data_IF_476174193212
#
_entry.id   IF_476174193212
#
_cell.length_a   1.000
_cell.length_b   1.000
_cell.length_c   1.000
_cell.angle_alpha   90.00
_cell.angle_beta   90.00
_cell.angle_gamma   90.00
#
_symmetry.space_group_name_H-M   'P 1'
#
loop_
_entity.id
_entity.type
_entity.pdbx_description
1 polymer ?
#
# COMPACT_ATOMS: atom_id res chain seq x y z
N UNK A 1 40.90 3.48 31.34
CA UNK A 1 40.69 2.21 30.66
C UNK A 1 39.58 1.44 30.34
N UNK A 2 38.71 1.66 29.88
CA UNK A 2 37.63 0.22 29.58
C UNK A 2 38.36 -0.57 29.16
N UNK A 3 37.94 -1.60 29.65
CA UNK A 3 37.74 -3.06 29.40
C UNK A 3 37.49 -3.40 27.96
N UNK A 4 38.01 -3.81 26.93
CA UNK A 4 37.51 -4.41 25.43
C UNK A 4 36.40 -5.28 25.78
N UNK A 5 35.07 -5.45 25.35
CA UNK A 5 33.90 -6.44 25.23
C UNK A 5 34.63 -7.86 25.04
N UNK A 6 34.16 -9.18 25.40
CA UNK A 6 34.66 -10.08 25.06
C UNK A 6 34.69 -10.54 23.79
N UNK A 7 33.94 -10.40 23.04
CA UNK A 7 33.18 -10.24 21.63
C UNK A 7 34.50 -9.11 20.88
N UNK A 8 34.82 -8.10 21.57
CA UNK A 8 35.78 -7.68 20.50
C UNK A 8 37.45 -7.97 20.75
N UNK A 9 37.74 -8.73 22.22
CA UNK A 9 39.31 -9.48 22.35
C UNK A 9 38.70 -10.99 21.35
N UNK A 10 37.54 -11.25 20.96
CA UNK A 10 37.74 -12.69 20.23
C UNK A 10 37.54 -11.98 18.63
N UNK A 11 37.13 -11.39 18.35
CA UNK A 11 37.74 -10.57 16.41
C UNK A 11 38.85 -9.99 16.65
N UNK A 12 39.80 -9.39 17.55
CA UNK A 12 41.08 -9.41 17.08
C UNK A 12 42.19 -10.51 17.40
N UNK A 13 41.63 -11.35 18.11
CA UNK A 13 42.26 -12.52 18.47
C UNK A 13 42.22 -13.44 16.85
N UNK A 14 40.94 -12.97 16.34
CA UNK A 14 40.64 -14.23 15.01
C UNK A 14 41.61 -13.50 14.01
N UNK A 15 41.72 -12.02 14.09
CA UNK A 15 42.17 -11.61 12.84
C UNK A 15 43.70 -11.78 12.73
N UNK A 16 44.62 -11.82 14.37
CA UNK A 16 45.96 -12.07 14.42
C UNK A 16 46.13 -13.86 14.16
N UNK A 17 44.97 -14.54 14.21
CA UNK A 17 45.42 -15.62 14.32
C UNK A 17 45.12 -16.13 12.66
N UNK A 18 44.96 -14.94 11.45
CA UNK A 18 44.48 -15.04 10.14
C UNK A 18 46.59 -14.62 9.82
N UNK A 19 46.76 -13.53 10.53
CA UNK A 19 48.18 -13.06 10.32
C UNK A 19 49.26 -14.34 10.95
N UNK A 20 48.85 -15.29 11.20
CA UNK A 20 49.35 -16.36 11.57
C UNK A 20 50.33 -16.96 12.92
N UNK A 21 49.65 -15.96 13.85
CA UNK A 21 50.14 -15.88 15.36
C UNK A 21 49.28 -17.04 15.76
N UNK A 22 50.05 -17.87 16.64
CA UNK A 22 49.73 -19.28 17.22
C UNK A 22 48.01 -18.67 18.11
N UNK A 23 47.24 -19.27 18.38
CA UNK A 23 45.89 -18.96 19.13
C UNK A 23 46.52 -19.04 20.61
N UNK A 24 47.36 -20.38 21.34
CA UNK A 24 47.55 -20.48 22.78
C UNK A 24 48.38 -19.06 22.88
N UNK A 25 49.23 -18.47 22.43
CA UNK A 25 50.18 -17.05 22.38
C UNK A 25 49.13 -15.96 23.04
N UNK A 26 48.11 -16.08 22.07
CA UNK A 26 46.67 -14.61 21.94
C UNK A 26 45.76 -14.47 23.12
N UNK A 27 45.60 -15.78 22.72
CA UNK A 27 44.97 -16.66 24.38
C UNK A 27 45.68 -15.81 25.97
N UNK A 28 46.27 -16.23 26.06
CA UNK A 28 47.10 -16.07 27.20
C UNK A 28 47.50 -14.63 27.49
N UNK A 29 47.93 -13.78 26.42
CA UNK A 29 48.06 -12.54 26.57
C UNK A 29 46.25 -11.98 27.23
N UNK A 30 45.70 -12.11 26.19
CA UNK A 30 44.58 -11.21 26.10
C UNK A 30 43.63 -11.24 27.08
N UNK A 31 43.55 -12.52 28.32
CA UNK A 31 43.23 -13.04 29.56
C UNK A 31 41.60 -14.08 28.87
N UNK A 32 41.80 -14.17 27.53
CA UNK A 32 40.33 -14.53 27.15
C UNK A 32 40.42 -16.73 26.99
N UNK A 33 39.52 -16.90 28.18
CA UNK A 33 39.55 -18.47 28.31
C UNK A 33 38.89 -19.08 26.44
N UNK A 34 39.56 -20.41 26.33
CA UNK A 34 39.51 -20.85 25.12
C UNK A 34 38.07 -21.64 24.40
N UNK A 35 37.50 -21.47 25.87
CA UNK A 35 35.45 -21.76 25.87
C UNK A 35 35.10 -20.71 25.37
N UNK A 36 35.39 -19.14 25.68
CA UNK A 36 35.15 -17.69 25.35
C UNK A 36 35.20 -17.66 23.99
N UNK A 37 36.56 -18.14 23.75
CA UNK A 37 36.64 -17.37 22.70
C UNK A 37 35.85 -18.37 21.05
N UNK A 38 35.95 -19.41 21.41
CA UNK A 38 35.02 -20.26 20.35
C UNK A 38 33.54 -20.04 20.36
N UNK A 39 32.79 -19.68 21.71
CA UNK A 39 31.60 -19.29 21.98
C UNK A 39 31.48 -17.70 20.96
N UNK A 40 32.46 -17.15 21.62
CA UNK A 40 31.50 -15.80 20.64
C UNK A 40 32.13 -15.35 19.42
N UNK A 41 32.63 -16.27 18.51
CA UNK A 41 33.04 -16.67 16.93
C UNK A 41 31.72 -17.32 16.52
N UNK A 42 31.48 -18.12 17.01
CA UNK A 42 29.85 -19.30 17.34
C UNK A 42 28.66 -18.05 17.18
N UNK A 43 28.94 -17.05 18.20
CA UNK A 43 27.55 -16.20 18.17
C UNK A 43 27.55 -15.26 17.06
N UNK A 44 28.99 -14.50 16.93
CA UNK A 44 29.14 -13.44 15.78
C UNK A 44 28.74 -14.20 14.68
N UNK A 45 29.06 -15.26 13.88
CA UNK A 45 28.99 -16.09 12.41
C UNK A 45 27.22 -16.55 12.37
N UNK A 46 26.90 -17.05 13.58
CA UNK A 46 25.62 -17.10 13.29
C UNK A 46 24.39 -15.71 13.38
N UNK A 47 25.05 -14.40 14.00
CA UNK A 47 24.34 -13.45 14.23
C UNK A 47 24.74 -12.37 12.82
N UNK A 48 25.38 -13.29 12.02
CA UNK A 48 25.72 -12.83 10.30
C UNK A 48 25.48 -13.07 9.53
N UNK A 49 24.82 -14.74 9.62
CA UNK A 49 23.89 -15.57 8.85
C UNK A 49 22.65 -14.84 8.85
N UNK A 50 22.17 -15.19 10.15
CA UNK A 50 20.90 -14.44 10.30
C UNK A 50 20.80 -12.56 9.93
N UNK A 51 21.75 -12.00 10.23
CA UNK A 51 21.52 -10.67 9.05
C UNK A 51 21.61 -10.45 7.89
N UNK A 52 22.36 -12.14 7.56
CA UNK A 52 22.41 -11.75 6.05
C UNK A 52 20.94 -12.02 5.56
N UNK A 53 20.02 -12.96 6.20
CA UNK A 53 19.16 -13.66 5.81
C UNK A 53 17.85 -12.68 5.97
N UNK A 54 17.96 -11.71 6.94
CA UNK A 54 16.79 -11.23 6.81
C UNK A 54 17.21 -10.00 5.93
N UNK A 55 18.33 -9.61 5.63
CA UNK A 55 18.83 -8.12 4.54
C UNK A 55 18.42 -8.37 3.42
N UNK A 56 18.67 -10.11 2.74
CA UNK A 56 18.24 -10.03 1.42
C UNK A 56 16.65 -10.55 1.34
N UNK A 57 15.93 -11.07 2.50
CA UNK A 57 14.72 -11.06 2.45
C UNK A 57 13.84 -9.78 2.34
N UNK A 58 14.57 -8.52 2.92
CA UNK A 58 14.09 -7.15 3.05
C UNK A 58 14.09 -6.62 1.40
N UNK A 59 15.19 -6.73 0.92
CA UNK A 59 15.34 -6.44 -0.46
C UNK A 59 14.62 -7.26 -1.44
N UNK A 60 14.26 -8.59 -1.49
CA UNK A 60 13.47 -8.67 -2.29
C UNK A 60 12.05 -8.56 -1.57
N UNK A 61 11.85 -8.33 -0.85
CA UNK A 61 10.17 -7.64 -0.32
C UNK A 61 10.00 -5.91 -0.86
N UNK A 62 11.27 -5.62 -1.04
CA UNK A 62 11.16 -4.02 -1.52
C UNK A 62 11.18 -4.10 -3.27
N UNK A 63 12.06 -5.20 -3.48
CA UNK A 63 11.32 -5.24 -4.98
C UNK A 63 10.43 -5.98 -5.61
N UNK A 64 9.76 -7.01 -5.05
CA UNK A 64 8.83 -7.50 -5.35
C UNK A 64 7.57 -6.61 -4.96
N UNK A 65 7.41 -5.58 -4.08
CA UNK A 65 6.74 -4.17 -4.51
C UNK A 65 7.06 -3.18 -5.64
N UNK A 66 7.75 -3.39 -6.20
CA UNK A 66 8.55 -2.54 -6.99
C UNK A 66 8.21 -1.00 -6.09
N UNK A 67 9.56 -0.86 -4.84
CA UNK A 67 9.95 -0.20 -4.49
C UNK A 67 8.87 0.62 -3.91
N UNK A 68 7.39 0.03 -3.73
CA UNK A 68 6.78 0.69 -2.94
C UNK A 68 6.43 1.24 -1.60
N UNK A 69 7.46 -0.29 -0.67
CA UNK A 69 6.99 -0.41 0.63
C UNK A 69 8.28 0.40 1.35
N UNK A 70 7.75 1.20 2.31
CA UNK A 70 8.40 2.11 3.57
C UNK A 70 8.45 1.16 4.51
N UNK A 71 9.59 1.39 5.42
CA UNK A 71 9.83 0.74 6.53
C UNK A 71 8.99 -0.55 6.77
N UNK A 72 7.25 0.70 7.53
CA UNK A 72 6.57 -0.18 8.04
C UNK A 72 5.77 -1.21 7.84
N UNK A 73 5.58 -1.03 6.77
CA UNK A 73 5.60 -2.14 5.61
C UNK A 73 6.29 -3.32 5.44
N UNK A 74 7.59 -3.53 4.88
CA UNK A 74 8.84 -3.69 5.11
C UNK A 74 8.82 -4.72 6.39
N UNK A 75 8.46 -4.31 7.56
CA UNK A 75 8.64 -5.05 8.81
C UNK A 75 7.18 -5.93 9.01
N UNK A 76 6.01 -5.40 8.42
CA UNK A 76 4.86 -6.62 8.79
C UNK A 76 5.24 -7.32 7.78
N UNK A 77 5.65 -7.22 6.71
CA UNK A 77 5.76 -8.31 5.46
C UNK A 77 6.60 -9.33 5.77
N UNK A 78 7.51 -9.08 6.72
CA UNK A 78 9.05 -9.81 7.31
C UNK A 78 7.77 -10.09 8.92
N UNK A 79 7.37 -9.93 9.43
CA UNK A 79 5.94 -10.55 10.06
C UNK A 79 5.36 -11.51 9.79
N UNK A 80 4.88 -11.51 8.53
CA UNK A 80 4.18 -12.12 7.65
C UNK A 80 4.35 -13.57 7.23
N UNK A 81 5.89 -13.28 6.78
CA UNK A 81 6.91 -14.42 6.45
C UNK A 81 7.13 -14.98 7.55
N UNK A 82 7.11 -14.87 8.76
CA UNK A 82 7.52 -15.64 10.07
C UNK A 82 8.60 -15.01 10.74
N UNK A 83 9.07 -13.88 10.69
CA UNK A 83 10.45 -13.36 11.06
C UNK A 83 9.97 -12.04 12.46
N UNK A 84 10.51 -12.70 13.46
CA UNK A 84 10.45 -11.89 14.68
C UNK A 84 11.30 -10.75 14.64
N UNK A 85 10.85 -9.16 14.32
CA UNK A 85 12.04 -8.67 14.11
C UNK A 85 11.50 -7.14 14.38
N UNK A 86 12.33 -6.31 14.99
CA UNK A 86 12.05 -5.01 15.66
C UNK A 86 12.14 -3.83 14.65
N UNK A 87 10.88 -3.21 14.36
CA UNK A 87 11.00 -1.99 13.03
C UNK A 87 11.98 -1.09 13.15
N UNK A 88 12.86 -0.61 14.26
CA UNK A 88 14.36 0.00 14.43
C UNK A 88 15.95 -0.85 13.50
N UNK A 89 15.44 -2.06 13.84
CA UNK A 89 16.57 -2.78 13.03
C UNK A 89 16.50 -2.95 11.31
N UNK A 90 15.17 -3.11 11.23
CA UNK A 90 13.95 -2.51 9.79
C UNK A 90 14.84 -1.37 8.97
N UNK A 91 14.76 -0.39 10.10
CA UNK A 91 14.91 0.94 9.35
C UNK A 91 16.23 1.24 9.21
N UNK A 92 17.12 0.83 10.12
CA UNK A 92 18.37 0.67 9.98
C UNK A 92 18.80 -0.03 8.72
N UNK A 93 18.60 -1.46 8.75
CA UNK A 93 19.20 -2.41 7.42
C UNK A 93 18.61 -1.45 6.08
N UNK A 94 17.23 -1.20 6.03
CA UNK A 94 17.04 0.09 4.59
C UNK A 94 17.63 0.84 4.66
N UNK A 95 18.43 2.02 5.39
CA UNK A 95 18.74 3.15 5.46
C UNK A 95 19.89 3.00 4.95
N UNK A 96 20.77 1.57 5.73
CA UNK A 96 22.18 1.18 5.43
C UNK A 96 22.45 0.90 3.49
N UNK A 97 21.17 0.50 3.43
CA UNK A 97 21.15 0.36 1.57
C UNK A 97 20.15 0.86 0.93
N UNK A 98 20.05 2.14 1.30
CA UNK A 98 19.49 3.19 0.61
C UNK A 98 18.22 2.97 0.31
N UNK A 99 16.94 2.01 0.63
CA UNK A 99 15.95 1.68 0.91
C UNK A 99 15.04 2.64 0.53
N UNK A 100 14.54 3.59 0.04
CA UNK A 100 13.36 4.21 0.57
C UNK A 100 12.44 3.77 -0.32
N UNK A 101 10.95 3.80 0.02
CA UNK A 101 9.89 3.74 -0.68
C UNK A 101 9.56 5.23 -1.12
N UNK A 102 8.85 4.90 -2.34
CA UNK A 102 7.91 6.40 -3.10
C UNK A 102 7.65 7.11 -1.95
N UNK A 103 8.01 8.30 -1.91
CA UNK A 103 7.19 8.99 -1.19
C UNK A 103 6.44 10.31 -1.91
N UNK A 104 5.19 10.95 -1.54
CA UNK A 104 4.35 11.90 -2.58
C UNK A 104 5.42 13.00 -2.58
N UNK A 105 5.58 13.35 -4.57
CA UNK A 105 5.91 14.30 -5.04
C UNK A 105 5.06 15.80 -4.73
N UNK A 106 3.74 15.48 -5.12
CA UNK A 106 2.57 16.69 -4.90
C UNK A 106 1.57 16.39 -4.36
N UNK A 107 0.97 16.98 -3.86
CA UNK A 107 0.01 17.62 -3.16
C UNK A 107 -1.38 17.24 -4.53
N UNK A 108 -2.21 16.43 -4.37
CA UNK A 108 -3.44 15.76 -4.96
C UNK A 108 -4.39 17.05 -4.71
N UNK A 109 -4.62 17.64 -6.19
CA UNK A 109 -5.61 19.15 -6.09
C UNK A 109 -6.77 18.08 -6.94
N UNK A 110 -8.66 18.68 -6.07
CA UNK A 110 -9.79 18.02 -6.86
C UNK A 110 -10.16 19.34 -7.66
N UNK A 111 -10.74 18.94 -8.57
CA UNK A 111 -12.08 19.45 -9.31
C UNK A 111 -12.99 20.62 -8.75
N UNK A 112 -13.53 21.98 -9.14
CA UNK A 112 -14.22 22.09 -8.86
C UNK A 112 -15.38 22.31 -10.04
N UNK A 113 -16.77 21.21 -9.79
CA UNK A 113 -17.51 21.53 -10.89
C UNK A 113 -18.72 22.35 -10.56
N UNK A 114 -19.99 22.19 -11.56
CA UNK A 114 -21.06 23.06 -11.54
C UNK A 114 -21.73 21.85 -10.91
N UNK A 115 -23.24 22.87 -10.39
CA UNK A 115 -24.32 22.06 -9.12
C UNK A 115 -25.75 21.93 -10.33
N UNK A 116 -26.04 20.89 -9.68
CA UNK A 116 -27.43 20.05 -10.56
C UNK A 116 -27.79 19.38 -9.40
N UNK A 117 -29.08 19.05 -9.23
CA UNK A 117 -29.72 18.02 -7.95
C UNK A 117 -29.18 17.38 -7.17
N UNK A 118 -28.15 18.25 -5.98
CA UNK A 118 -27.26 16.93 -4.86
C UNK A 118 -28.30 16.15 -4.15
N UNK A 119 -27.78 15.43 -3.51
CA UNK A 119 -28.51 14.49 -2.42
C UNK A 119 -28.09 14.76 -0.95
N UNK A 120 -28.52 14.57 0.21
CA UNK A 120 -27.56 14.98 1.34
C UNK A 120 -26.70 14.43 1.45
N UNK A 121 -25.90 14.80 2.43
CA UNK A 121 -24.07 14.31 3.27
C UNK A 121 -24.74 13.20 3.64
N UNK A 122 -25.35 11.85 3.88
CA UNK A 122 -25.67 11.17 4.66
C UNK A 122 -24.66 10.53 5.66
N UNK A 123 -22.99 10.27 4.72
CA UNK A 123 -22.16 9.67 5.70
C UNK A 123 -21.57 11.15 6.79
N UNK A 124 -21.71 12.16 6.70
CA UNK A 124 -20.77 13.35 7.60
C UNK A 124 -19.84 13.25 8.20
N UNK A 125 -18.50 12.80 7.01
CA UNK A 125 -17.16 11.90 7.42
C UNK A 125 -17.36 10.58 8.29
N UNK A 126 -18.17 10.44 8.61
CA UNK A 126 -18.00 9.20 9.44
C UNK A 126 -17.94 8.02 8.24
N UNK A 127 -16.65 7.89 7.68
CA UNK A 127 -16.15 7.38 6.96
C UNK A 127 -15.64 5.84 7.37
N UNK A 128 -16.18 5.46 8.85
CA UNK A 128 -15.69 4.40 9.33
C UNK A 128 -17.26 2.98 8.78
N UNK A 129 -16.74 2.13 8.22
CA UNK A 129 -17.60 0.98 7.98
C UNK A 129 -17.66 -0.59 8.74
N UNK A 130 -18.75 -0.74 9.52
CA UNK A 130 -18.22 -2.09 10.24
C UNK A 130 -18.28 -3.45 9.86
N UNK A 131 -18.87 -3.71 8.65
CA UNK A 131 -18.96 -4.58 7.11
C UNK A 131 -18.55 -4.13 6.27
N UNK A 132 -17.86 -5.33 5.31
CA UNK A 132 -17.70 -5.07 3.83
C UNK A 132 -19.10 -4.85 3.51
N UNK A 133 -19.54 -4.18 2.10
CA UNK A 133 -20.33 -3.90 1.15
C UNK A 133 -21.78 -2.80 2.29
N UNK A 134 -20.79 -2.28 3.28
CA UNK A 134 -21.70 -0.79 3.86
C UNK A 134 -21.85 0.30 3.26
N UNK A 135 -20.72 1.00 2.74
CA UNK A 135 -20.30 1.93 2.50
C UNK A 135 -19.45 2.32 1.14
N UNK A 136 -19.64 2.31 0.11
CA UNK A 136 -18.64 2.76 -1.05
C UNK A 136 -18.31 3.99 -1.25
N UNK A 137 -17.52 4.46 -2.09
CA UNK A 137 -17.17 6.09 -2.59
C UNK A 137 -16.46 5.38 -3.66
N UNK A 138 -16.84 6.74 -4.02
CA UNK A 138 -16.18 6.97 -5.70
C UNK A 138 -16.42 8.38 -6.42
N UNK A 139 -15.24 8.70 -7.21
CA UNK A 139 -14.92 9.66 -7.38
C UNK A 139 -14.35 9.45 -9.00
N UNK A 140 -13.99 10.39 -9.58
CA UNK A 140 -12.99 10.60 -11.20
C UNK A 140 -11.42 11.27 -10.64
N UNK A 141 -10.67 11.16 -11.03
CA UNK A 141 -9.46 11.23 -11.45
C UNK A 141 -9.32 11.22 -13.06
N UNK A 142 -8.25 12.37 -13.02
CA UNK A 142 -7.38 12.49 -14.37
C UNK A 142 -5.95 12.58 -14.39
N UNK A 143 -5.68 11.53 -15.88
CA UNK A 143 -3.93 11.28 -16.05
C UNK A 143 -3.73 12.63 -17.03
N UNK A 144 -2.59 13.06 -17.06
CA UNK A 144 -2.18 13.88 -18.59
C UNK A 144 -0.73 12.76 -18.92
N UNK A 145 -0.72 12.96 -20.58
CA UNK A 145 0.14 12.47 -21.11
C UNK A 145 0.41 13.36 -22.92
N UNK A 146 1.72 13.09 -22.88
CA UNK A 146 1.97 13.33 -24.35
C UNK A 146 1.06 13.55 -25.45
N UNK A 147 0.43 12.07 -25.14
CA UNK A 147 -0.81 11.79 -26.11
C UNK A 147 -2.00 12.31 -25.95
N UNK A 148 -2.01 12.47 -24.53
CA UNK A 148 -3.65 13.18 -24.31
C UNK A 148 -4.11 13.15 -22.73
N UNK A 149 -5.61 12.90 -22.52
CA UNK A 149 -6.06 12.66 -21.24
C UNK A 149 -6.80 11.19 -21.24
N UNK A 150 -6.61 11.12 -19.72
CA UNK A 150 -7.40 9.97 -19.66
C UNK A 150 -8.14 9.97 -18.18
N UNK A 151 -9.10 9.02 -17.91
CA UNK A 151 -9.99 9.71 -16.74
C UNK A 151 -10.08 8.33 -16.20
N UNK A 152 -10.23 8.15 -15.10
CA UNK A 152 -10.35 6.88 -14.41
C UNK A 152 -10.97 7.35 -12.96
N UNK A 153 -11.99 6.41 -12.91
CA UNK A 153 -13.08 6.49 -12.30
C UNK A 153 -13.73 4.87 -11.45
N UNK A 154 -12.68 4.86 -10.60
CA UNK A 154 -13.18 3.95 -9.44
C UNK A 154 -14.04 3.46 -8.30
N UNK A 155 -14.34 2.19 -7.86
CA UNK A 155 -15.91 2.19 -6.72
C UNK A 155 -14.61 1.31 -5.61
N UNK A 156 -14.62 2.20 -4.72
CA UNK A 156 -14.00 1.24 -3.64
C UNK A 156 -14.83 1.60 -1.72
N UNK A 157 -14.29 0.09 -1.63
CA UNK A 157 -15.66 0.05 -0.36
C UNK A 157 -14.65 0.69 0.71
N UNK A 158 -15.32 1.33 1.81
CA UNK A 158 -14.72 1.99 3.03
C UNK A 158 -14.19 1.08 4.11
N UNK A 159 -15.26 -0.19 4.22
CA UNK A 159 -14.29 -0.97 5.17
C UNK A 159 -12.85 -1.88 4.73
N UNK A 160 -12.81 -2.46 3.66
CA UNK A 160 -11.83 -2.89 3.17
C UNK A 160 -10.69 -2.27 2.12
N UNK A 161 -10.98 -0.86 1.94
CA UNK A 161 -10.25 -0.38 0.92
C UNK A 161 -10.48 -1.22 -0.17
N UNK A 162 -10.89 -2.20 -0.61
CA UNK A 162 -11.12 -2.88 -1.97
C UNK A 162 -11.62 -2.16 -3.41
N UNK A 163 -10.61 -2.04 -4.11
CA UNK A 163 -11.59 -1.46 -5.39
C UNK A 163 -12.44 -2.45 -6.17
N UNK A 164 -13.79 -2.14 -5.74
CA UNK A 164 -14.91 -3.14 -6.32
C UNK A 164 -14.23 -3.06 -7.93
N UNK A 165 -14.58 -1.92 -8.39
CA UNK A 165 -14.98 -1.95 -9.77
C UNK A 165 -14.32 -0.75 -10.25
N UNK A 166 -13.57 -0.44 -11.60
CA UNK A 166 -13.35 0.99 -12.44
C UNK A 166 -13.42 1.09 -13.78
N UNK A 167 -13.38 2.06 -14.09
CA UNK A 167 -13.14 2.09 -15.71
C UNK A 167 -12.67 3.22 -15.92
N UNK A 168 -11.72 2.89 -16.96
CA UNK A 168 -10.81 3.90 -17.48
C UNK A 168 -11.17 4.60 -18.67
N UNK A 169 -11.08 5.84 -19.39
CA UNK A 169 -11.77 6.21 -20.69
C UNK A 169 -11.18 7.69 -21.06
N UNK A 170 -10.83 7.74 -22.23
CA UNK A 170 -10.15 8.68 -22.67
C UNK A 170 -11.15 10.01 -23.11
N UNK A 171 -12.34 10.17 -22.72
CA UNK A 171 -13.83 10.75 -22.22
C UNK A 171 -14.13 10.69 -20.98
N UNK A 172 -14.37 11.33 -20.04
CA UNK A 172 -15.77 11.62 -19.26
C UNK A 172 -16.87 11.80 -19.61
N UNK A 173 -17.19 10.43 -20.21
CA UNK A 173 -18.50 10.41 -20.24
C UNK A 173 -19.89 9.35 -18.86
N UNK A 174 -21.16 9.01 -19.26
CA UNK A 174 -22.29 8.73 -18.87
C UNK A 174 -21.49 6.94 -19.21
N UNK A 175 -21.23 6.62 -19.99
CA UNK A 175 -20.96 5.42 -20.44
C UNK A 175 -19.80 4.61 -19.66
N UNK A 176 -18.98 5.62 -19.10
CA UNK A 176 -17.46 4.79 -18.02
C UNK A 176 -18.50 4.92 -16.94
N UNK A 177 -19.52 5.91 -16.29
CA UNK A 177 -20.30 5.30 -15.39
C UNK A 177 -20.84 3.95 -15.51
N UNK A 178 -21.89 3.81 -16.54
CA UNK A 178 -22.64 3.04 -16.40
C UNK A 178 -21.30 1.51 -16.64
N UNK A 179 -20.44 1.31 -17.46
CA UNK A 179 -19.83 0.10 -17.79
C UNK A 179 -19.19 -0.26 -16.01
N UNK A 180 -18.61 0.88 -15.30
CA UNK A 180 -17.81 0.92 -13.93
C UNK A 180 -19.28 0.14 -12.80
N UNK A 181 -20.54 0.58 -12.91
CA UNK A 181 -21.85 -0.02 -12.26
C UNK A 181 -22.35 -1.26 -12.29
N UNK A 182 -21.95 -1.17 -13.48
CA UNK A 182 -22.58 -2.78 -14.14
C UNK A 182 -21.42 -3.62 -13.54
N UNK A 183 -20.12 -3.50 -13.68
CA UNK A 183 -19.09 -4.69 -13.29
C UNK A 183 -19.06 -4.91 -11.67
N UNK A 184 -19.35 -3.28 -11.11
CA UNK A 184 -20.04 -3.83 -9.71
C UNK A 184 -21.14 -4.40 -9.01
N UNK A 185 -22.31 -4.06 -10.19
CA UNK A 185 -23.26 -5.16 -9.89
C UNK A 185 -23.70 -6.39 -9.75
N UNK A 186 -22.48 -6.48 -11.02
CA UNK A 186 -22.33 -8.12 -11.32
C UNK A 186 -21.63 -9.02 -10.37
N UNK A 187 -20.70 -7.86 -9.69
CA UNK A 187 -19.65 -8.62 -9.03
C UNK A 187 -20.46 -9.11 -7.31
N UNK A 188 -21.18 -8.13 -7.22
CA UNK A 188 -22.04 -8.36 -5.66
C UNK A 188 -23.86 -8.01 -5.84
N UNK A 189 -24.52 -9.00 -5.40
CA UNK A 189 -26.31 -8.85 -6.34
C UNK A 189 -26.49 -8.40 -5.18
N UNK A 190 -26.65 -8.46 -3.63
CA UNK A 190 -27.25 -8.29 -2.63
C UNK A 190 -26.35 -6.64 -2.23
N UNK A 191 -27.21 -5.44 -2.56
CA UNK A 191 -26.38 -4.35 -2.39
C UNK A 191 -27.49 -3.25 -1.52
N UNK A 192 -28.83 -3.95 -0.96
CA UNK A 192 -29.76 -3.15 -0.52
C UNK A 192 -29.09 -2.52 0.81
N UNK A 193 -29.29 -1.54 0.82
CA UNK A 193 -29.32 -0.43 1.81
C UNK A 193 -27.74 0.00 1.67
N UNK A 194 -26.77 -0.23 0.99
CA UNK A 194 -25.45 0.18 0.88
C UNK A 194 -25.96 1.55 0.39
N UNK A 195 -24.53 2.12 0.88
CA UNK A 195 -24.54 3.60 0.68
C UNK A 195 -23.49 4.21 -0.21
N UNK A 196 -23.95 4.48 -1.22
CA UNK A 196 -22.83 5.00 -2.09
C UNK A 196 -22.75 6.38 -1.81
N UNK A 197 -21.25 6.20 -1.63
CA UNK A 197 -21.02 8.24 -1.36
C UNK A 197 -19.57 8.69 -3.01
N UNK A 198 -20.32 10.05 -3.19
CA UNK A 198 -19.51 10.61 -4.32
C UNK A 198 -19.37 12.09 -3.84
N UNK A 199 -18.79 13.13 -4.67
CA UNK A 199 -19.07 14.69 -4.82
C UNK A 199 -20.01 14.58 -5.49
N UNK A 200 -19.96 16.23 -5.90
CA UNK A 200 -21.28 16.61 -6.42
C UNK A 200 -20.86 16.64 -8.09
N UNK A 201 -19.99 16.01 -8.82
CA UNK A 201 -19.83 16.14 -9.96
C UNK A 201 -21.24 15.51 -10.71
N UNK A 202 -21.11 16.34 -12.06
CA UNK A 202 -22.38 16.26 -13.38
C UNK A 202 -23.00 15.33 -13.30
N UNK A 203 -21.76 13.84 -13.43
CA UNK A 203 -21.78 12.58 -13.45
C UNK A 203 -23.04 11.35 -12.34
N UNK A 204 -22.77 11.85 -11.14
CA UNK A 204 -23.55 11.57 -10.17
C UNK A 204 -25.07 12.18 -10.19
N UNK A 205 -24.87 12.83 -10.61
CA UNK A 205 -26.41 13.80 -10.38
C UNK A 205 -27.61 13.72 -11.55
N UNK A 206 -26.95 12.80 -12.62
CA UNK A 206 -27.69 12.20 -13.70
C UNK A 206 -28.52 11.69 -13.25
N UNK A 207 -29.90 11.28 -13.97
CA UNK A 207 -30.99 10.75 -13.60
C UNK A 207 -30.81 9.19 -13.39
N UNK A 208 -29.77 9.00 -14.92
CA UNK A 208 -29.13 7.29 -15.21
C UNK A 208 -28.65 6.64 -13.99
N UNK A 209 -27.42 7.65 -13.21
CA UNK A 209 -26.35 7.39 -12.05
C UNK A 209 -27.93 6.79 -10.97
N UNK A 210 -28.87 8.22 -10.38
CA UNK A 210 -30.01 7.68 -9.24
C UNK A 210 -30.67 6.80 -9.48
N UNK A 211 -31.42 6.42 -10.76
CA UNK A 211 -32.37 5.41 -11.02
C UNK A 211 -31.52 3.93 -10.96
N UNK A 212 -30.34 4.12 -11.80
CA UNK A 212 -29.35 3.09 -11.14
C UNK A 212 -28.94 2.12 -9.89
N UNK A 213 -28.76 3.58 -9.18
CA UNK A 213 -28.58 3.07 -7.85
C UNK A 213 -29.67 2.38 -6.96
N UNK A 214 -31.37 3.44 -7.54
CA UNK A 214 -32.50 3.08 -6.70
C UNK A 214 -32.96 1.35 -7.01
N UNK A 215 -32.47 1.28 -8.14
CA UNK A 215 -32.93 -0.48 -8.53
C UNK A 215 -32.16 -1.36 -7.99
N UNK A 216 -30.79 -0.63 -7.41
CA UNK A 216 -30.32 -1.79 -6.20
C UNK A 216 -30.98 -1.54 -5.82
N UNK A 217 -31.30 -0.63 -4.76
CA UNK A 217 -31.34 -0.62 -3.19
C UNK A 217 -30.41 0.15 -2.34
N UNK A 218 -29.62 0.61 -3.36
CA UNK A 218 -28.55 1.30 -2.63
C UNK A 218 -29.16 3.04 -2.82
N UNK A 219 -28.72 3.56 -1.35
CA UNK A 219 -28.63 4.71 -1.14
C UNK A 219 -27.81 6.02 -1.36
N UNK A 220 -28.01 6.94 -1.92
CA UNK A 220 -27.22 7.86 -2.81
C UNK A 220 -26.47 8.85 -1.64
N UNK A 221 -25.57 8.98 -1.28
CA UNK A 221 -25.11 10.49 -0.58
C UNK A 221 -23.81 10.90 -1.29
N UNK A 222 -23.95 12.53 -0.98
CA UNK A 222 -22.94 13.39 -1.52
C UNK A 222 -21.98 13.95 -0.58
N UNK A 223 -21.24 14.70 -1.19
CA UNK A 223 -20.02 15.34 0.14
C UNK A 223 -21.06 16.65 -0.42
N UNK A 224 -20.65 17.82 0.40
CA UNK A 224 -21.39 18.85 0.91
C UNK A 224 -20.35 20.08 -0.29
N UNK A 225 -20.47 21.45 -1.07
CA UNK A 225 -20.11 21.57 -2.18
C UNK A 225 -18.65 22.27 -1.37
N UNK A 226 -18.01 22.25 -2.73
CA UNK A 226 -16.20 22.77 -2.37
C UNK A 226 -15.80 21.87 -0.88
N UNK A 227 -16.17 21.00 -0.73
CA UNK A 227 -15.04 19.96 0.85
C UNK A 227 -14.39 18.98 0.36
N UNK A 228 -13.61 19.12 0.26
CA UNK A 228 -13.11 17.87 -0.11
C UNK A 228 -12.19 16.91 0.94
N UNK A 229 -12.69 17.21 2.18
CA UNK A 229 -12.76 16.42 3.28
C UNK A 229 -13.53 15.33 3.66
N UNK A 230 -14.89 15.99 2.65
CA UNK A 230 -16.06 14.94 2.63
C UNK A 230 -15.77 13.64 1.69
N UNK A 231 -14.78 13.51 0.54
CA UNK A 231 -14.38 12.38 0.14
C UNK A 231 -13.15 12.28 0.23
N UNK A 232 -12.02 12.43 1.29
CA UNK A 232 -10.51 12.43 1.34
C UNK A 232 -10.44 10.65 1.32
N UNK A 233 -11.33 9.71 1.44
CA UNK A 233 -10.95 8.39 1.04
C UNK A 233 -10.23 8.32 -0.22
N UNK A 234 -11.31 8.47 -0.94
CA UNK A 234 -10.24 8.52 -2.88
C UNK A 234 -9.50 9.52 -3.02
N UNK A 235 -9.53 10.68 -2.61
CA UNK A 235 -8.82 11.62 -2.44
C UNK A 235 -7.44 11.17 -1.91
N UNK A 236 -7.33 10.09 -0.71
CA UNK A 236 -6.07 9.15 -0.47
C UNK A 236 -5.33 8.05 -1.60
N UNK A 237 -6.42 7.43 -1.78
CA UNK A 237 -6.40 6.36 -2.89
C UNK A 237 -5.73 7.06 -4.16
N UNK A 238 -6.53 7.66 -5.32
CA UNK A 238 -5.96 8.73 -5.84
C UNK A 238 -4.16 8.90 -5.77
N UNK A 239 -4.31 9.97 -4.42
CA UNK A 239 -2.93 10.46 -4.39
C UNK A 239 -1.77 9.30 -3.90
N UNK A 240 -2.24 7.99 -3.38
CA UNK A 240 -1.41 6.72 -3.52
C UNK A 240 -1.08 6.23 -5.05
N UNK A 241 -1.60 6.07 -5.58
CA UNK A 241 -1.87 5.93 -6.89
C UNK A 241 -0.96 6.43 -7.77
N UNK A 242 -1.34 7.53 -7.76
CA UNK A 242 -0.55 8.41 -8.86
C UNK A 242 1.07 8.56 -8.17
N UNK A 243 1.39 8.43 -6.66
CA UNK A 243 2.63 8.40 -6.31
C UNK A 243 3.15 6.86 -6.36
N UNK A 244 2.58 5.91 -6.56
CA UNK A 244 3.35 4.97 -6.90
C UNK A 244 3.38 4.02 -8.10
N UNK A 245 2.65 4.59 -9.30
CA UNK A 245 2.75 4.34 -10.04
C UNK A 245 2.69 4.80 -11.66
N UNK A 246 2.19 6.91 -11.51
CA UNK A 246 2.21 7.31 -12.14
C UNK A 246 3.23 8.64 -12.25
N UNK A 247 3.46 9.18 -11.11
CA UNK A 247 4.72 10.42 -10.93
C UNK A 247 5.68 10.36 -10.87
N UNK A 248 6.43 11.18 -11.92
CA UNK A 248 7.86 10.31 -12.49
C UNK A 248 8.04 9.28 -13.95
N UNK A 249 7.08 8.37 -14.05
CA UNK A 249 6.81 7.33 -15.08
C UNK A 249 5.93 8.14 -16.32
N UNK A 250 5.58 9.51 -16.29
CA UNK A 250 4.42 9.48 -17.53
C UNK A 250 4.90 8.83 -18.79
N UNK A 251 6.46 8.89 -19.27
CA UNK A 251 6.56 8.65 -20.27
C UNK A 251 7.02 7.54 -20.77
N UNK A 252 6.89 6.51 -19.68
CA UNK A 252 6.89 5.00 -19.69
C UNK A 252 5.61 4.65 -20.77
N UNK A 253 4.75 5.50 -20.18
CA UNK A 253 3.37 5.36 -20.76
C UNK A 253 2.83 6.26 -22.43
N UNK A 254 3.41 5.23 -23.21
CA UNK A 254 3.55 6.04 -24.62
C UNK A 254 2.21 6.07 -25.25
N UNK A 255 0.95 4.73 -24.90
CA UNK A 255 -0.18 5.02 -25.64
C UNK A 255 -1.24 4.50 -24.21
N UNK A 256 -2.44 4.71 -24.89
CA UNK A 256 -4.16 4.65 -23.78
C UNK A 256 -3.80 3.12 -23.37
N UNK A 257 -3.30 2.52 -24.26
CA UNK A 257 -3.05 0.78 -24.15
C UNK A 257 -2.17 0.36 -22.57
N UNK A 258 -0.99 0.68 -23.17
CA UNK A 258 -0.37 0.69 -22.13
C UNK A 258 -0.63 1.35 -20.87
N UNK A 259 -0.90 2.70 -20.81
CA UNK A 259 -1.32 2.88 -19.75
C UNK A 259 -2.48 1.95 -18.71
N UNK A 260 -3.68 1.57 -19.99
CA UNK A 260 -4.66 0.46 -19.40
C UNK A 260 -4.34 -0.73 -18.22
N UNK A 261 -3.10 -0.70 -19.16
CA UNK A 261 -2.20 -2.11 -18.86
C UNK A 261 -1.44 -1.85 -17.47
N UNK A 262 -1.61 -1.02 -17.21
CA UNK A 262 -0.31 -0.87 -15.95
C UNK A 262 -1.30 -0.06 -14.69
N UNK A 263 -2.52 0.17 -14.73
CA UNK A 263 -3.75 0.56 -14.29
C UNK A 263 -4.31 -0.83 -14.05
N UNK A 264 -4.61 -1.41 -14.97
CA UNK A 264 -5.62 -3.08 -14.62
C UNK A 264 -4.19 -3.83 -13.80
N UNK A 265 -3.10 -3.62 -13.35
CA UNK A 265 -1.87 -4.59 -12.70
C UNK A 265 -1.88 -3.95 -11.75
N UNK A 266 -1.87 -2.21 -11.67
CA UNK A 266 -1.75 -1.89 -10.37
C UNK A 266 -3.26 -2.32 -9.33
N UNK A 267 -4.15 -2.04 -10.20
CA UNK A 267 -5.36 -2.31 -8.89
C UNK A 267 -5.10 -3.58 -8.81
N UNK A 268 -5.26 -4.61 -9.74
CA UNK A 268 -4.93 -6.28 -9.06
C UNK A 268 -3.58 -6.52 -7.81
N UNK A 269 -2.75 -5.38 -8.22
CA UNK A 269 -1.70 -5.30 -6.95
C UNK A 269 -2.42 -5.16 -5.91
N UNK A 270 -2.88 -4.07 -5.72
CA UNK A 270 -3.30 -3.07 -5.14
C UNK A 270 -4.37 -3.70 -3.90
N UNK A 271 -5.15 -4.74 -4.64
CA UNK A 271 -6.36 -5.37 -3.87
C UNK A 271 -5.67 -6.81 -3.31
N UNK A 272 -4.73 -7.28 -3.91
CA UNK A 272 -4.46 -9.01 -4.16
C UNK A 272 -3.28 -8.87 -2.85
N UNK A 273 -2.40 -7.94 -3.53
CA UNK A 273 -0.72 -8.18 -2.63
C UNK A 273 -0.65 -7.08 -1.67
N UNK A 274 -0.95 -6.18 -1.90
CA UNK A 274 -0.52 -4.51 -1.18
C UNK A 274 -0.69 -4.63 0.79
N UNK A 275 -0.57 -5.27 1.33
CA UNK A 275 -0.62 -5.28 2.58
C UNK A 275 -1.13 -3.44 2.98
N UNK A 276 -2.07 -3.36 4.07
CA UNK A 276 -2.90 -2.05 4.39
C UNK A 276 -2.61 -2.05 6.42
N UNK A 277 -2.37 -1.11 6.88
CA UNK A 277 -2.45 -0.97 8.01
C UNK A 277 -4.25 -1.13 8.90
N UNK A 278 -5.11 -0.71 8.19
CA UNK A 278 -6.48 -0.90 7.95
C UNK A 278 -6.74 -1.79 7.83
N UNK A 279 -6.51 -2.79 7.05
CA UNK A 279 -7.15 -4.53 6.89
C UNK A 279 -6.44 -5.15 7.52
N UNK A 280 -5.93 -4.60 8.70
CA UNK A 280 -5.10 -5.76 9.25
C UNK A 280 -3.58 -6.01 9.21
N UNK A 281 -2.97 -5.43 8.52
CA UNK A 281 -1.42 -5.75 7.45
C UNK A 281 -1.81 -7.19 6.67
N UNK A 282 -3.03 -7.09 6.16
CA UNK A 282 -3.71 -7.97 5.23
C UNK A 282 -3.84 -7.33 3.33
N UNK A 283 -3.61 -7.77 2.69
CA UNK A 283 -4.70 -7.11 1.39
C UNK A 283 -5.90 -7.08 1.02
N UNK A 284 -6.77 -5.92 0.71
CA UNK A 284 -8.28 -5.47 0.62
C UNK A 284 -8.84 -6.59 0.79
N UNK A 285 -9.01 -7.36 -0.95
CA UNK A 285 -10.11 -9.09 -0.65
C UNK A 285 -9.51 -9.61 -0.05
N UNK A 286 -8.10 -10.27 0.42
CA UNK A 286 -8.33 -11.01 1.42
C UNK A 286 -9.01 -10.85 2.67
N UNK A 287 -8.87 -9.69 3.22
CA UNK A 287 -9.15 -8.89 4.48
C UNK A 287 -10.93 -9.39 4.80
N UNK A 288 -11.52 -8.73 3.45
CA UNK A 288 -12.96 -9.05 3.05
C UNK A 288 -12.98 -10.60 2.80
N UNK A 289 -12.58 -11.61 2.35
CA UNK A 289 -13.13 -12.99 2.14
C UNK A 289 -12.78 -13.28 3.83
N UNK A 290 -11.81 -13.28 4.67
CA UNK A 290 -11.88 -13.41 5.90
C UNK A 290 -12.51 -12.59 6.75
N UNK A 291 -13.06 -11.51 6.99
CA UNK A 291 -14.21 -11.01 7.43
C UNK A 291 -15.91 -11.53 7.27
N UNK A 292 -16.38 -11.73 5.53
CA UNK A 292 -17.35 -12.88 5.61
C UNK A 292 -17.86 -13.73 5.77
N UNK A 293 -16.17 -14.76 6.11
CA UNK A 293 -16.59 -16.19 6.60
C UNK A 293 -16.48 -15.94 8.34
N UNK A 294 -16.28 -14.72 8.69
CA UNK A 294 -16.50 -14.90 10.42
C UNK A 294 -18.15 -14.55 10.79
N UNK A 295 -19.31 -14.24 9.61
CA UNK A 295 -20.29 -14.18 10.11
C UNK A 295 -21.14 -15.55 9.91
#
# INVERSE_FOLDING_TARGET
>A
MGCAAQGEKAAIIQELRQEGHPLKYLLKFSGLAKSTYYYELKRTDRAEERNKSITETICHIFEENKQRYGVRRVCHELVNRGFHINHKRVQRIMHDLKLFGKRPKEKYHSYKGEVGKVAGNIIQRNFKADRPLQKWTTDVTQFHFSWGKCYLSPILDMNTNEIISYDLSMIPNLNQIKRRLNRAFKKFRNLQGLIMHSDQGWQYQHEFYRSELKKHGIIQSMSRKGNCYDNSIMETFFGRMKNEMYYGSEKEYTSFKVFAKAVKEYIHYFNKERIQKKTKWMPPEIYRETSTNAI
#
